data_IF_158965271814
#
_entry.id   IF_158965271814
#
_cell.length_a   1.000
_cell.length_b   1.000
_cell.length_c   1.000
_cell.angle_alpha   90.00
_cell.angle_beta   90.00
_cell.angle_gamma   90.00
#
_symmetry.space_group_name_H-M   'P 1'
#
loop_
_entity.id
_entity.type
_entity.pdbx_description
1 polymer ?
#
# COMPACT_ATOMS: atom_id res chain seq x y z
N UNK A 1 -6.07 -22.43 25.32
CA UNK A 1 -5.26 -20.91 25.71
C UNK A 1 -4.23 -21.52 26.64
N UNK A 2 -3.12 -19.67 25.62
CA UNK A 2 -1.88 -20.16 26.72
C UNK A 2 -2.29 -19.07 28.26
N UNK A 3 -2.91 -18.14 28.49
CA UNK A 3 -3.47 -17.53 29.84
C UNK A 3 -5.17 -17.14 29.55
N UNK A 4 -5.61 -17.87 30.67
CA UNK A 4 -7.44 -17.29 30.66
C UNK A 4 -7.86 -16.39 31.85
N UNK A 5 -7.98 -15.06 31.50
CA UNK A 5 -8.28 -14.26 32.45
C UNK A 5 -9.81 -13.70 32.74
N UNK A 6 -10.82 -14.59 33.61
CA UNK A 6 -12.28 -14.20 33.36
C UNK A 6 -12.65 -13.76 34.88
N UNK A 7 -14.00 -13.81 34.65
CA UNK A 7 -14.81 -13.02 35.97
C UNK A 7 -14.52 -11.69 36.80
N UNK A 8 -14.01 -11.03 35.73
CA UNK A 8 -13.27 -9.67 36.69
C UNK A 8 -12.11 -9.80 37.04
N UNK A 9 -11.35 -11.02 36.63
CA UNK A 9 -10.09 -11.20 36.92
C UNK A 9 -8.52 -10.36 36.66
N UNK A 10 -8.06 -10.19 37.73
CA UNK A 10 -7.04 -9.28 37.74
C UNK A 10 -5.76 -10.39 37.76
N UNK A 11 -4.58 -9.29 37.48
CA UNK A 11 -3.19 -9.81 37.15
C UNK A 11 -2.11 -8.95 36.26
N UNK A 12 -0.94 -9.48 37.02
CA UNK A 12 0.02 -8.87 36.12
C UNK A 12 0.63 -9.70 35.92
N UNK A 13 1.07 -9.82 34.18
CA UNK A 13 1.98 -10.45 33.44
C UNK A 13 3.25 -9.67 32.74
N UNK A 14 4.21 -10.25 33.34
CA UNK A 14 5.51 -9.00 33.26
C UNK A 14 6.52 -10.11 32.98
N UNK A 15 7.75 -9.36 31.70
CA UNK A 15 8.50 -10.59 31.10
C UNK A 15 8.54 -11.59 30.52
N UNK A 16 7.37 -12.10 30.26
CA UNK A 16 7.15 -13.57 29.76
C UNK A 16 7.10 -13.75 28.30
N UNK A 17 7.05 -14.93 27.87
CA UNK A 17 6.92 -15.64 26.71
C UNK A 17 5.71 -16.63 26.60
N UNK A 18 4.91 -15.95 26.14
CA UNK A 18 3.94 -16.78 25.59
C UNK A 18 3.42 -17.49 24.26
N UNK A 19 3.72 -18.28 23.75
CA UNK A 19 4.08 -18.76 22.73
C UNK A 19 3.89 -20.47 22.18
N UNK A 20 3.36 -20.46 20.86
CA UNK A 20 2.86 -21.71 20.69
C UNK A 20 1.97 -22.18 20.75
N UNK A 21 0.73 -21.77 21.08
CA UNK A 21 -0.59 -21.97 21.98
C UNK A 21 -1.52 -22.03 20.59
N UNK A 22 -2.39 -23.52 21.19
CA UNK A 22 -3.44 -23.92 19.95
C UNK A 22 -4.74 -23.24 20.20
N UNK A 23 -4.61 -22.61 20.74
CA UNK A 23 -5.69 -21.10 20.64
C UNK A 23 -5.40 -19.83 21.19
N UNK A 24 -5.90 -19.13 21.68
CA UNK A 24 -5.59 -17.53 22.26
C UNK A 24 -4.57 -17.39 22.83
N UNK A 25 -3.76 -16.73 22.64
CA UNK A 25 -2.33 -16.47 23.51
C UNK A 25 -2.80 -16.23 24.92
N UNK A 26 -3.33 -14.79 25.15
CA UNK A 26 -4.01 -13.90 26.06
C UNK A 26 -5.15 -14.04 26.25
N UNK A 27 -6.03 -14.54 26.91
CA UNK A 27 -7.65 -14.22 26.74
C UNK A 27 -8.34 -13.26 27.87
N UNK A 28 -8.84 -12.09 27.93
CA UNK A 28 -9.01 -11.62 28.87
C UNK A 28 -10.91 -11.34 28.55
N UNK A 29 -11.55 -11.55 29.19
CA UNK A 29 -12.92 -11.38 29.68
C UNK A 29 -13.65 -11.21 30.41
N UNK A 30 -14.89 -10.93 30.52
CA UNK A 30 -15.56 -10.91 31.52
C UNK A 30 -15.53 -10.01 32.35
N UNK A 31 -15.10 -8.50 31.65
CA UNK A 31 -14.94 -7.56 32.68
C UNK A 31 -13.55 -7.56 33.64
N UNK A 32 -12.32 -8.03 33.05
CA UNK A 32 -11.31 -8.66 33.45
C UNK A 32 -10.34 -7.40 33.53
N UNK A 33 -9.50 -6.88 34.19
CA UNK A 33 -8.39 -5.71 34.22
C UNK A 33 -6.99 -6.38 34.53
N UNK A 34 -6.60 -7.10 33.58
CA UNK A 34 -5.19 -7.31 33.96
C UNK A 34 -3.90 -6.25 33.31
N UNK A 35 -2.60 -6.26 34.11
CA UNK A 35 -1.61 -5.34 33.17
C UNK A 35 -0.75 -6.48 32.99
N UNK A 36 -0.66 -6.22 31.38
CA UNK A 36 0.41 -7.66 30.34
C UNK A 36 1.74 -6.51 30.14
N UNK A 37 2.82 -6.67 30.63
CA UNK A 37 3.90 -5.73 30.05
C UNK A 37 4.95 -6.53 29.87
N UNK A 38 6.19 -6.22 29.35
CA UNK A 38 7.78 -6.29 28.53
C UNK A 38 7.04 -7.50 28.35
N UNK A 39 6.15 -8.44 27.55
CA UNK A 39 5.86 -9.60 27.09
C UNK A 39 6.00 -9.82 26.07
N UNK A 40 6.40 -10.78 25.54
CA UNK A 40 6.06 -11.48 24.13
C UNK A 40 5.14 -12.94 23.39
N UNK A 41 4.71 -12.47 23.33
CA UNK A 41 3.30 -13.56 22.58
C UNK A 41 3.06 -13.95 21.05
N UNK A 42 3.84 -14.63 20.66
CA UNK A 42 4.02 -15.45 19.12
C UNK A 42 3.75 -16.33 18.96
N UNK A 43 4.09 -17.22 17.72
CA UNK A 43 4.03 -18.03 17.02
C UNK A 43 2.15 -19.60 17.48
N UNK A 44 1.72 -18.49 17.36
CA UNK A 44 0.37 -19.16 18.17
C UNK A 44 -0.49 -19.59 17.21
N UNK A 45 -1.49 -20.63 17.34
CA UNK A 45 -2.59 -20.93 15.99
C UNK A 45 -3.71 -20.04 16.04
N UNK A 46 -4.05 -19.34 16.73
CA UNK A 46 -5.09 -18.52 16.96
C UNK A 46 -4.12 -17.10 16.88
N UNK A 47 -5.22 -16.25 17.71
CA UNK A 47 -5.30 -14.87 18.81
C UNK A 47 -4.21 -14.93 19.52
N UNK A 48 -3.12 -13.46 19.19
CA UNK A 48 -2.08 -13.23 19.90
C UNK A 48 -2.77 -12.98 21.57
N UNK A 49 -3.84 -11.76 21.71
CA UNK A 49 -4.25 -11.50 22.42
C UNK A 49 -5.88 -11.46 22.07
N UNK A 50 -6.57 -11.91 22.68
CA UNK A 50 -8.31 -11.85 22.68
C UNK A 50 -9.03 -10.67 24.04
N UNK A 51 -9.73 -9.55 23.80
CA UNK A 51 -10.31 -8.98 24.68
C UNK A 51 -11.92 -8.64 24.58
N UNK A 52 -12.56 -9.73 25.38
CA UNK A 52 -13.97 -10.04 24.58
C UNK A 52 -14.68 -9.87 25.78
N UNK A 53 -16.37 -9.21 26.07
CA UNK A 53 -17.45 -9.14 26.64
C UNK A 53 -17.00 -8.29 27.79
N UNK A 54 -16.88 -7.05 27.49
CA UNK A 54 -16.30 -5.65 28.17
C UNK A 54 -15.28 -6.02 29.09
N UNK A 55 -14.17 -6.79 28.40
CA UNK A 55 -12.74 -7.04 28.45
C UNK A 55 -12.31 -5.86 28.50
N UNK A 56 -11.23 -5.27 30.00
CA UNK A 56 -10.06 -3.79 29.82
C UNK A 56 -8.84 -5.01 30.11
N UNK A 57 -8.01 -4.40 30.71
CA UNK A 57 -6.54 -4.66 30.95
C UNK A 57 -6.00 -3.20 30.19
N UNK A 58 -4.61 -3.49 30.73
CA UNK A 58 -3.91 -2.20 30.17
C UNK A 58 -2.07 -3.37 29.65
N UNK A 59 -2.03 -3.33 28.22
CA UNK A 59 -0.95 -4.04 27.43
C UNK A 59 0.15 -3.19 26.73
N UNK A 60 1.19 -3.16 27.88
CA UNK A 60 2.35 -2.30 27.52
C UNK A 60 3.62 -3.10 27.03
N UNK A 61 4.08 -2.17 26.18
CA UNK A 61 5.74 -2.43 26.09
C UNK A 61 6.06 -3.87 25.15
N UNK A 62 4.49 -4.53 24.68
CA UNK A 62 4.60 -5.77 24.21
C UNK A 62 4.86 -5.95 22.70
N UNK A 63 5.38 -7.38 22.32
CA UNK A 63 5.85 -7.74 20.93
C UNK A 63 4.71 -8.78 20.89
N UNK A 64 4.34 -8.73 19.97
CA UNK A 64 3.00 -9.65 19.60
C UNK A 64 2.87 -9.91 17.81
N UNK A 65 3.58 -11.31 17.58
CA UNK A 65 4.35 -11.60 16.00
C UNK A 65 3.84 -13.15 15.69
N UNK A 66 3.53 -12.93 14.48
CA UNK A 66 4.13 -14.60 13.65
C UNK A 66 2.66 -15.33 14.34
N UNK A 67 1.72 -14.75 14.83
CA UNK A 67 0.27 -15.68 15.40
C UNK A 67 -0.47 -15.92 13.98
N UNK A 68 -0.56 -16.92 13.71
CA UNK A 68 -1.48 -18.02 12.50
C UNK A 68 -2.48 -17.13 12.39
N UNK A 69 -3.58 -16.46 13.04
CA UNK A 69 -4.49 -15.95 13.12
C UNK A 69 -4.02 -13.85 13.32
N UNK A 70 -5.34 -13.32 14.07
CA UNK A 70 -5.26 -11.90 14.66
C UNK A 70 -3.75 -11.59 15.49
N UNK A 71 -2.94 -10.87 15.34
CA UNK A 71 -2.38 -10.28 16.23
C UNK A 71 -2.94 -10.29 17.60
N UNK A 72 -4.35 -9.17 17.60
CA UNK A 72 -4.81 -8.52 18.80
C UNK A 72 -6.32 -8.34 18.43
N UNK A 73 -7.47 -9.10 18.91
CA UNK A 73 -8.60 -9.01 18.66
C UNK A 73 -9.46 -8.11 19.92
N UNK A 74 -10.23 -6.87 19.80
CA UNK A 74 -11.05 -5.95 20.92
C UNK A 74 -12.76 -6.45 20.42
N UNK A 75 -13.17 -6.95 21.37
CA UNK A 75 -14.96 -7.02 20.77
C UNK A 75 -15.70 -7.14 21.95
N UNK A 76 -16.34 -6.96 21.50
CA UNK A 76 -18.02 -7.13 22.73
C UNK A 76 -18.22 -5.56 23.83
N UNK A 77 -17.63 -4.64 23.41
CA UNK A 77 -17.98 -3.43 24.14
C UNK A 77 -16.45 -3.56 24.57
N UNK A 78 -15.25 -4.36 24.94
CA UNK A 78 -14.12 -4.14 25.19
C UNK A 78 -13.72 -2.70 24.92
N UNK A 79 -12.48 -2.46 25.82
CA UNK A 79 -12.43 -1.13 25.97
C UNK A 79 -10.75 -1.44 27.10
N UNK A 80 -9.06 -2.13 26.34
CA UNK A 80 -8.46 -1.83 27.08
C UNK A 80 -7.29 -0.59 26.50
N UNK A 81 -6.52 -0.80 27.18
CA UNK A 81 -5.07 0.46 26.79
C UNK A 81 -4.46 -0.27 26.28
N UNK A 82 -3.75 0.14 24.90
CA UNK A 82 -2.13 -0.78 24.33
C UNK A 82 -0.95 -0.12 24.04
N UNK A 83 -0.19 0.22 24.65
CA UNK A 83 0.48 1.22 24.65
C UNK A 83 1.85 0.96 24.17
N UNK A 84 2.77 1.39 23.54
CA UNK A 84 4.20 1.30 23.13
C UNK A 84 4.23 -0.32 22.51
N UNK A 85 3.75 -1.08 22.05
CA UNK A 85 3.27 -2.38 21.42
C UNK A 85 3.52 -2.21 20.07
N UNK A 86 4.84 -3.66 20.11
CA UNK A 86 4.72 -3.66 18.17
C UNK A 86 3.83 -5.05 18.04
N UNK A 87 2.85 -4.91 17.13
CA UNK A 87 2.00 -6.16 16.71
C UNK A 87 2.55 -6.24 15.02
N UNK A 88 3.39 -7.47 14.84
CA UNK A 88 4.05 -7.22 13.20
C UNK A 88 3.70 -8.73 12.53
N UNK A 89 4.16 -8.93 11.73
CA UNK A 89 4.12 -10.19 11.06
C UNK A 89 3.51 -11.16 11.39
N UNK A 90 2.01 -11.03 10.98
CA UNK A 90 0.77 -11.86 11.44
C UNK A 90 0.36 -12.11 10.29
N UNK A 91 -0.47 -13.40 10.06
CA UNK A 91 -0.99 -14.41 9.04
C UNK A 91 -1.90 -13.52 8.73
N UNK A 92 -2.95 -13.01 9.52
CA UNK A 92 -3.93 -11.83 9.54
C UNK A 92 -4.16 -10.39 9.77
N UNK A 93 -4.98 -9.93 10.29
CA UNK A 93 -5.15 -8.77 10.44
C UNK A 93 -4.31 -8.53 11.88
N UNK A 94 -3.50 -7.68 12.00
CA UNK A 94 -2.74 -6.93 13.19
C UNK A 94 -4.02 -6.74 14.21
N UNK A 95 -4.42 -5.53 14.17
CA UNK A 95 -5.06 -5.41 15.20
C UNK A 95 -6.70 -5.51 14.87
N UNK A 96 -7.80 -6.08 14.97
CA UNK A 96 -8.71 -5.89 14.38
C UNK A 96 -10.11 -5.64 15.65
N UNK A 97 -10.89 -4.70 15.70
CA UNK A 97 -11.81 -4.34 16.56
C UNK A 97 -13.25 -4.31 16.37
N UNK A 98 -14.15 -4.97 16.72
CA UNK A 98 -15.31 -5.44 16.39
C UNK A 98 -16.11 -5.35 17.10
N UNK A 99 -17.58 -5.54 16.85
CA UNK A 99 -18.72 -5.98 17.53
C UNK A 99 -19.03 -4.93 18.81
N UNK A 100 -18.88 -3.61 18.98
CA UNK A 100 -18.87 -2.06 19.25
C UNK A 100 -17.82 -2.01 20.34
N UNK A 101 -16.68 -2.70 19.50
CA UNK A 101 -15.08 -2.38 20.64
C UNK A 101 -14.72 -0.74 20.63
N UNK A 102 -14.34 -0.55 21.60
CA UNK A 102 -13.50 0.65 21.80
C UNK A 102 -12.20 0.55 21.78
N UNK A 103 -11.31 0.91 22.68
CA UNK A 103 -9.95 0.97 23.49
C UNK A 103 -9.36 1.70 22.43
N UNK A 104 -8.01 2.26 23.72
CA UNK A 104 -6.62 3.13 23.38
C UNK A 104 -5.64 2.83 22.82
N UNK A 105 -5.20 3.11 21.44
CA UNK A 105 -4.00 2.49 21.47
C UNK A 105 -2.80 3.22 20.82
N UNK A 106 -1.88 3.68 21.94
CA UNK A 106 -1.29 5.06 21.82
C UNK A 106 0.55 4.44 21.69
N UNK A 107 1.16 4.97 20.45
CA UNK A 107 2.92 4.45 20.29
C UNK A 107 3.16 3.36 19.84
N UNK A 108 2.06 2.28 19.59
CA UNK A 108 2.33 1.49 18.93
C UNK A 108 2.63 1.40 17.45
N UNK A 109 3.28 0.36 17.34
CA UNK A 109 4.00 -0.32 15.79
C UNK A 109 3.08 -1.07 15.23
N UNK A 110 2.53 -1.27 14.15
CA UNK A 110 1.15 -2.60 13.59
C UNK A 110 2.06 -2.37 12.21
N UNK A 111 2.04 -3.31 11.73
CA UNK A 111 3.16 -3.74 10.46
C UNK A 111 3.59 -5.41 10.24
N UNK A 112 3.97 -5.05 8.89
CA UNK A 112 3.87 -6.23 7.90
C UNK A 112 3.37 -7.58 8.31
N UNK A 113 1.62 -7.38 8.36
CA UNK A 113 0.87 -8.43 8.84
C UNK A 113 0.00 -8.49 7.55
N UNK A 114 -0.26 -9.91 7.60
CA UNK A 114 -0.78 -10.63 5.98
C UNK A 114 -2.14 -10.03 5.52
N UNK A 115 -3.06 -9.03 6.60
CA UNK A 115 -3.91 -8.69 6.08
C UNK A 115 -3.98 -7.31 6.19
N UNK A 116 -5.17 -6.56 6.72
CA UNK A 116 -4.96 -4.78 7.22
C UNK A 116 -4.18 -4.63 8.30
N UNK A 117 -3.34 -3.67 8.78
CA UNK A 117 -2.41 -3.68 10.18
C UNK A 117 -3.62 -3.49 11.30
N UNK A 118 -4.50 -2.53 10.82
CA UNK A 118 -5.86 -2.75 11.68
C UNK A 118 -6.76 -2.18 10.98
N UNK A 119 -8.30 -3.05 11.41
CA UNK A 119 -9.62 -3.47 10.86
C UNK A 119 -11.01 -3.16 12.05
N UNK A 120 -10.95 -2.09 11.77
CA UNK A 120 -12.21 -1.42 12.31
C UNK A 120 -14.00 -1.51 12.03
N UNK A 121 -15.11 -2.62 12.57
CA UNK A 121 -16.03 -2.75 12.65
C UNK A 121 -17.18 -2.69 13.08
N UNK A 122 -18.59 -2.77 12.77
CA UNK A 122 -19.75 -3.04 13.42
C UNK A 122 -19.48 -1.97 14.61
N UNK A 123 -19.79 -0.68 14.36
CA UNK A 123 -20.01 0.38 15.20
C UNK A 123 -19.06 0.74 15.96
N UNK A 124 -17.80 0.07 15.88
CA UNK A 124 -16.53 -0.27 17.07
C UNK A 124 -16.38 1.28 16.78
N UNK A 125 -15.57 1.80 17.72
CA UNK A 125 -14.95 3.61 18.10
C UNK A 125 -13.57 3.39 18.63
N UNK A 126 -12.53 3.23 18.30
CA UNK A 126 -11.01 3.02 18.68
C UNK A 126 -10.74 4.62 18.96
N UNK A 127 -9.73 4.51 20.32
CA UNK A 127 -8.82 6.05 19.94
C UNK A 127 -7.18 5.46 19.11
N UNK A 128 -6.90 5.97 18.19
CA UNK A 128 -5.54 5.55 18.35
C UNK A 128 -4.36 6.86 18.01
N UNK A 129 -3.31 7.14 18.92
CA UNK A 129 -2.75 8.33 19.13
C UNK A 129 -1.05 7.79 18.69
N UNK A 130 -0.51 8.43 17.98
CA UNK A 130 1.03 8.78 17.53
C UNK A 130 1.46 7.23 17.03
N UNK A 131 0.59 6.72 16.78
CA UNK A 131 1.04 5.08 16.08
C UNK A 131 1.19 5.00 14.69
N UNK A 132 2.30 4.21 14.40
CA UNK A 132 2.63 4.24 12.99
C UNK A 132 2.78 2.29 12.26
N UNK A 133 1.53 2.62 11.13
CA UNK A 133 1.23 1.69 10.63
C UNK A 133 1.82 1.34 9.39
N UNK A 134 2.62 0.10 8.82
CA UNK A 134 3.10 0.36 7.72
C UNK A 134 3.56 -1.31 7.53
N UNK A 135 3.65 -1.13 5.70
CA UNK A 135 4.21 -2.37 4.91
C UNK A 135 3.12 -3.76 5.46
N UNK A 136 2.08 -3.45 6.08
CA UNK A 136 0.76 -4.48 5.59
C UNK A 136 0.72 -4.54 4.23
N UNK A 137 0.27 -6.04 3.68
CA UNK A 137 0.02 -6.28 2.24
C UNK A 137 -1.28 -6.21 2.15
N UNK A 138 -2.38 -5.72 3.24
CA UNK A 138 -3.61 -5.10 2.72
C UNK A 138 -3.76 -3.56 3.20
N UNK A 139 -4.71 -2.55 3.16
CA UNK A 139 -4.88 -1.61 3.65
C UNK A 139 -3.86 -1.52 5.06
N UNK A 140 -3.51 0.03 5.21
CA UNK A 140 -2.92 0.27 6.67
C UNK A 140 -4.01 0.15 7.66
N UNK A 141 -5.41 0.93 7.29
CA UNK A 141 -6.31 0.81 8.48
C UNK A 141 -7.77 0.94 7.48
N UNK A 142 -8.04 -0.16 7.44
CA UNK A 142 -9.64 -0.31 6.68
C UNK A 142 -10.92 -0.11 8.26
N UNK A 143 -11.85 0.37 8.08
CA UNK A 143 -13.25 0.81 8.56
C UNK A 143 -14.19 0.31 7.54
N UNK A 144 -15.34 -0.24 8.14
CA UNK A 144 -16.06 -0.58 7.55
C UNK A 144 -17.49 -0.73 8.43
N UNK A 145 -18.32 -1.27 8.33
CA UNK A 145 -19.99 -1.55 8.78
C UNK A 145 -20.50 -0.55 10.06
N UNK A 146 -20.31 1.02 9.63
CA UNK A 146 -20.84 1.88 10.50
C UNK A 146 -19.70 1.95 11.67
N UNK A 147 -18.44 1.46 11.17
CA UNK A 147 -17.46 1.35 12.05
C UNK A 147 -16.77 3.04 12.06
N UNK A 148 -16.71 3.57 13.82
CA UNK A 148 -16.08 5.18 13.80
C UNK A 148 -15.01 4.78 14.25
N UNK A 149 -14.10 5.24 15.40
CA UNK A 149 -12.78 6.15 15.37
C UNK A 149 -12.04 7.18 15.41
N UNK A 150 -11.08 7.33 15.82
CA UNK A 150 -10.36 8.90 16.08
C UNK A 150 -9.14 8.47 16.16
N UNK A 151 -8.45 8.98 14.91
CA UNK A 151 -6.74 8.36 14.51
C UNK A 151 -6.13 9.93 14.75
N UNK A 152 -5.41 10.00 15.68
CA UNK A 152 -4.44 11.34 15.76
C UNK A 152 -3.01 11.33 15.73
N UNK A 153 -2.27 12.07 15.05
CA UNK A 153 -0.70 12.17 14.83
C UNK A 153 -0.23 10.84 14.56
N UNK A 154 -1.22 10.25 13.78
CA UNK A 154 -0.41 8.97 13.34
C UNK A 154 -0.18 9.14 12.11
N UNK A 155 1.07 7.91 11.73
CA UNK A 155 1.72 7.23 10.84
C UNK A 155 1.44 6.39 9.69
N UNK A 156 1.17 6.49 8.12
CA UNK A 156 -0.09 5.41 8.03
C UNK A 156 1.12 5.13 6.30
N UNK A 157 2.09 4.05 6.12
CA UNK A 157 2.93 4.44 4.72
C UNK A 157 3.24 2.24 4.34
N UNK A 158 3.67 2.87 3.13
CA UNK A 158 4.18 1.32 2.66
C UNK A 158 3.30 0.56 2.69
N UNK A 159 2.10 0.72 2.78
CA UNK A 159 1.07 -0.42 2.93
C UNK A 159 0.61 -0.78 1.05
N UNK A 160 -0.01 -2.25 0.82
CA UNK A 160 0.04 -2.25 0.09
C UNK A 160 -1.46 -2.11 -1.09
N UNK A 161 -2.53 -1.97 -0.33
CA UNK A 161 -3.51 -1.03 -0.24
C UNK A 161 -3.77 -0.13 0.11
N UNK A 162 -4.66 0.47 0.26
CA UNK A 162 -5.19 1.64 0.20
C UNK A 162 -3.95 2.13 1.90
N UNK A 163 -4.06 3.48 2.15
CA UNK A 163 -3.22 3.75 3.40
C UNK A 163 -4.27 3.72 4.29
N UNK A 164 -5.50 4.15 3.71
CA UNK A 164 -6.56 4.36 4.55
C UNK A 164 -8.19 4.26 3.73
N UNK A 165 -9.01 2.93 4.38
CA UNK A 165 -10.23 2.68 3.56
C UNK A 165 -11.38 2.74 4.66
N UNK A 166 -12.47 4.16 4.28
CA UNK A 166 -13.46 4.00 4.91
C UNK A 166 -14.44 3.26 3.67
N UNK A 167 -15.62 2.72 4.78
CA UNK A 167 -16.55 2.59 3.67
C UNK A 167 -17.75 2.07 4.28
N UNK A 168 -18.78 1.62 3.35
CA UNK A 168 -19.80 0.81 4.07
C UNK A 168 -20.32 1.56 5.43
N UNK A 169 -20.92 2.60 4.92
CA UNK A 169 -21.58 3.96 5.96
C UNK A 169 -20.78 4.57 7.23
N UNK A 170 -19.16 3.98 7.22
CA UNK A 170 -18.55 4.29 8.31
C UNK A 170 -17.85 6.05 8.38
N UNK A 171 -17.79 6.49 9.47
CA UNK A 171 -17.69 7.54 9.44
C UNK A 171 -16.48 8.15 11.01
N UNK A 172 -14.99 7.98 10.52
CA UNK A 172 -13.70 7.71 11.17
C UNK A 172 -13.76 9.15 11.20
N UNK A 173 -12.24 9.50 12.28
CA UNK A 173 -11.84 10.94 12.29
C UNK A 173 -10.36 11.21 12.20
N UNK A 174 -9.76 11.39 11.82
CA UNK A 174 -8.32 11.76 11.06
C UNK A 174 -7.92 12.94 11.56
N UNK A 175 -6.93 13.50 12.35
CA UNK A 175 -6.29 14.26 12.88
C UNK A 175 -4.82 14.46 12.76
N UNK A 176 -4.29 15.83 12.26
CA UNK A 176 -2.37 15.48 12.15
C UNK A 176 -1.87 13.89 11.57
N UNK A 177 -2.34 13.17 10.78
CA UNK A 177 -2.10 12.27 10.54
C UNK A 177 -1.39 12.19 8.66
N UNK A 178 -0.25 11.58 8.55
CA UNK A 178 0.53 11.66 7.77
C UNK A 178 0.10 10.21 6.71
N UNK A 179 0.02 10.15 5.77
CA UNK A 179 -0.99 9.00 4.72
C UNK A 179 0.43 9.21 3.28
N UNK A 180 1.53 8.25 3.47
CA UNK A 180 2.29 8.49 2.47
C UNK A 180 2.71 6.93 2.11
N UNK A 181 3.64 7.29 1.18
CA UNK A 181 4.25 6.31 0.14
C UNK A 181 3.80 4.88 0.17
N UNK A 182 2.36 5.16 0.02
CA UNK A 182 1.67 3.66 -0.11
C UNK A 182 1.52 3.24 -1.77
N UNK A 183 1.26 1.92 -1.83
CA UNK A 183 1.64 1.31 -3.24
C UNK A 183 0.13 1.28 -3.72
N UNK A 184 -0.90 1.68 -3.36
CA UNK A 184 -2.09 2.01 -3.74
C UNK A 184 -2.70 3.88 -3.48
N UNK A 185 -3.95 3.83 -3.26
CA UNK A 185 -4.94 4.79 -3.30
C UNK A 185 -4.11 5.82 -1.32
N UNK A 186 -4.05 6.75 -1.31
CA UNK A 186 -3.79 7.07 -0.08
C UNK A 186 -4.87 7.14 1.15
N UNK A 187 -6.44 7.55 0.74
CA UNK A 187 -7.30 7.50 1.41
C UNK A 187 -8.36 6.87 0.33
N UNK A 188 -9.23 5.97 0.66
CA UNK A 188 -10.13 5.38 -0.23
C UNK A 188 -11.73 5.62 0.58
N UNK A 189 -12.36 6.03 0.07
CA UNK A 189 -14.24 6.65 0.72
C UNK A 189 -15.31 5.72 -0.41
N UNK A 190 -15.57 5.27 0.35
CA UNK A 190 -16.29 3.73 -0.50
C UNK A 190 -17.52 3.68 0.31
N UNK A 191 -18.84 3.48 -0.67
CA UNK A 191 -20.38 2.64 -0.13
C UNK A 191 -20.84 3.86 1.25
N UNK A 192 -21.24 4.95 0.55
CA UNK A 192 -21.60 6.02 1.85
C UNK A 192 -20.45 6.25 2.75
N UNK A 193 -19.23 5.84 2.46
CA UNK A 193 -18.00 6.27 3.73
C UNK A 193 -18.63 7.87 3.79
N UNK A 194 -18.40 8.15 5.08
CA UNK A 194 -17.78 9.33 5.75
C UNK A 194 -16.82 9.36 6.06
N UNK A 195 -16.83 10.85 7.03
CA UNK A 195 -15.46 10.58 7.60
C UNK A 195 -14.88 12.78 7.64
N UNK A 196 -14.38 12.56 8.84
CA UNK A 196 -13.37 14.36 8.85
C UNK A 196 -12.38 14.04 9.14
N UNK A 197 -11.86 14.83 7.91
CA UNK A 197 -9.96 14.86 8.17
C UNK A 197 -9.69 15.85 8.27
N UNK A 198 -8.60 16.34 9.21
CA UNK A 198 -8.42 17.22 9.62
C UNK A 198 -6.78 17.69 10.03
N UNK A 199 -6.54 18.72 9.34
CA UNK A 199 -5.04 19.01 9.65
C UNK A 199 -3.28 18.01 8.79
N UNK A 200 -4.37 16.85 8.20
CA UNK A 200 -3.90 15.35 7.26
C UNK A 200 -2.88 16.17 5.94
N UNK A 201 -1.73 15.34 5.76
CA UNK A 201 -0.94 15.42 4.68
C UNK A 201 -1.10 13.85 4.21
N UNK A 202 -1.28 14.01 2.88
CA UNK A 202 -1.27 12.90 1.86
C UNK A 202 -0.41 12.97 0.60
N UNK A 203 0.68 12.15 0.78
CA UNK A 203 1.68 11.91 -0.79
C UNK A 203 2.35 11.25 -0.98
N UNK A 204 2.87 10.95 -2.13
CA UNK A 204 3.57 10.08 -2.80
C UNK A 204 3.52 8.69 -2.72
N UNK A 205 1.83 8.50 -2.48
CA UNK A 205 1.33 7.02 -2.91
C UNK A 205 1.10 7.08 -4.04
N UNK A 206 1.22 5.75 -4.40
CA UNK A 206 1.75 5.40 -5.75
C UNK A 206 0.41 4.91 -7.12
N UNK A 207 -1.24 5.25 -6.62
CA UNK A 207 -2.19 5.48 -7.04
C UNK A 207 -2.72 7.01 -6.94
N UNK A 208 -3.98 7.60 -6.46
CA UNK A 208 -4.65 8.55 -6.58
C UNK A 208 -4.26 8.64 -4.60
N UNK A 209 -4.57 10.30 -4.76
CA UNK A 209 -3.96 10.56 -3.78
C UNK A 209 -5.10 10.32 -2.14
N UNK A 210 -6.60 10.54 -3.13
CA UNK A 210 -8.23 10.56 -2.18
C UNK A 210 -8.43 10.21 -3.34
N UNK A 211 -9.50 8.55 -3.16
CA UNK A 211 -11.06 8.20 -3.74
C UNK A 211 -12.09 8.21 -2.97
N UNK A 212 -12.99 9.10 -3.80
CA UNK A 212 -14.49 9.02 -3.41
C UNK A 212 -15.39 8.54 -4.17
N UNK A 213 -15.91 7.50 -4.16
CA UNK A 213 -17.02 6.85 -4.66
C UNK A 213 -18.29 6.72 -3.75
N UNK A 214 -19.05 5.58 -5.07
CA UNK A 214 -20.24 5.49 -4.41
C UNK A 214 -21.33 6.42 -3.10
N UNK A 215 -21.68 7.04 -3.76
CA UNK A 215 -22.47 7.95 -2.62
C UNK A 215 -21.89 8.44 -1.54
N UNK A 216 -20.56 8.29 -1.65
CA UNK A 216 -19.45 8.97 -0.01
C UNK A 216 -19.74 10.32 0.13
N UNK A 217 -19.75 10.87 1.09
CA UNK A 217 -19.72 12.44 1.54
C UNK A 217 -18.62 13.14 2.44
N UNK A 218 -17.54 12.31 2.68
CA UNK A 218 -16.19 13.21 3.46
C UNK A 218 -15.77 14.80 3.61
N UNK A 219 -15.55 14.81 4.90
CA UNK A 219 -15.47 16.71 4.67
C UNK A 219 -13.83 16.38 5.33
N UNK A 220 -12.62 17.43 4.51
CA UNK A 220 -11.37 17.73 4.56
C UNK A 220 -11.10 18.92 4.87
N UNK A 221 -10.57 19.38 5.81
CA UNK A 221 -10.41 20.94 6.56
C UNK A 221 -8.80 20.60 6.84
N UNK A 222 -8.30 21.90 6.31
CA UNK A 222 -6.50 22.30 6.17
C UNK A 222 -5.70 20.86 5.90
N UNK A 223 -5.96 20.11 4.97
CA UNK A 223 -5.13 19.22 4.27
C UNK A 223 -4.53 19.08 3.52
N UNK A 224 -3.25 18.62 3.44
CA UNK A 224 -2.52 18.42 2.01
C UNK A 224 -2.71 17.58 1.85
N UNK A 225 -2.69 17.38 -0.06
CA UNK A 225 -2.92 16.34 -0.82
C UNK A 225 -2.06 16.32 -2.21
N UNK A 226 -0.76 15.65 -2.34
CA UNK A 226 0.41 16.78 -3.30
C UNK A 226 0.95 15.13 -4.00
N UNK A 227 2.35 15.51 -4.81
CA UNK A 227 2.91 14.30 -5.33
C UNK A 227 2.40 12.76 -5.65
N UNK A 228 1.07 12.87 -6.00
CA UNK A 228 0.86 11.72 -6.51
C UNK A 228 0.87 11.14 -8.20
N UNK A 229 1.13 10.68 -8.50
CA UNK A 229 1.97 10.23 -10.04
C UNK A 229 -0.08 10.04 -10.86
N UNK A 230 -1.02 10.03 -9.94
CA UNK A 230 -2.30 9.43 -10.54
C UNK A 230 -2.86 11.23 -10.34
N UNK A 231 -4.19 11.84 -10.61
CA UNK A 231 -5.03 12.70 -9.98
C UNK A 231 -5.10 12.96 -8.50
N UNK A 232 -4.61 13.40 -7.52
CA UNK A 232 -4.44 13.83 -6.21
C UNK A 232 -6.16 12.81 -5.59
N UNK A 233 -7.43 13.84 -6.42
CA UNK A 233 -8.07 13.70 -6.23
C UNK A 233 -8.90 12.87 -7.30
N UNK A 234 -9.80 12.11 -6.87
CA UNK A 234 -11.18 11.81 -7.63
C UNK A 234 -12.49 11.34 -7.00
N UNK A 235 -13.42 12.20 -7.81
CA UNK A 235 -14.87 11.84 -6.90
C UNK A 235 -15.60 11.19 -8.16
N UNK A 236 -16.36 10.59 -7.78
CA UNK A 236 -17.62 9.76 -8.66
C UNK A 236 -18.73 10.49 -8.65
N UNK A 237 -20.04 10.44 -9.86
CA UNK A 237 -21.08 10.50 -9.83
C UNK A 237 -21.50 10.50 -8.42
N UNK A 238 -22.52 11.51 -7.83
CA UNK A 238 -23.10 11.13 -6.35
C UNK A 238 -22.75 11.54 -5.35
N UNK A 239 -21.13 12.01 -5.54
CA UNK A 239 -20.66 12.04 -3.99
C UNK A 239 -20.29 13.86 -3.99
N UNK A 240 -20.50 13.85 -3.08
CA UNK A 240 -20.97 15.54 -2.63
C UNK A 240 -19.52 15.68 -1.21
N UNK A 241 -18.48 15.70 -1.43
CA UNK A 241 -17.28 16.03 -0.23
C UNK A 241 -17.15 17.12 0.13
N UNK A 242 -16.74 17.73 1.16
CA UNK A 242 -16.42 18.99 1.08
C UNK A 242 -14.84 19.26 1.76
N UNK A 243 -14.29 20.19 0.48
CA UNK A 243 -13.02 20.35 0.85
C UNK A 243 -12.76 21.83 1.54
N UNK A 244 -12.28 22.34 1.99
CA UNK A 244 -12.24 23.29 3.40
C UNK A 244 -10.79 23.79 3.29
N UNK A 245 -9.66 24.98 3.33
CA UNK A 245 -8.61 25.26 2.85
C UNK A 245 -7.61 24.46 3.39
N UNK A 246 -7.96 23.24 2.09
CA UNK A 246 -7.37 22.35 1.47
C UNK A 246 -5.96 22.78 0.33
N UNK A 247 -4.38 22.15 1.12
CA UNK A 247 -3.47 22.51 -0.64
C UNK A 247 -3.39 21.49 -1.61
N UNK A 248 -4.08 21.67 -2.79
CA UNK A 248 -3.78 20.92 -3.61
C UNK A 248 -2.92 21.05 -4.27
N UNK A 249 -1.30 19.84 -4.42
CA UNK A 249 -0.16 20.61 -5.48
C UNK A 249 0.40 19.02 -5.88
N UNK A 250 0.84 19.66 -7.06
CA UNK A 250 1.59 18.78 -8.26
C UNK A 250 1.57 17.38 -8.34
N UNK A 251 0.40 16.83 -8.47
CA UNK A 251 0.24 15.57 -8.73
C UNK A 251 0.37 15.63 -10.10
N UNK A 252 1.28 14.91 -10.13
CA UNK A 252 1.75 14.27 -12.34
C UNK A 252 0.71 13.85 -12.92
N UNK A 253 0.05 14.60 -13.71
CA UNK A 253 -0.93 14.06 -14.75
C UNK A 253 -0.30 12.83 -15.38
N UNK A 254 -0.30 11.71 -15.13
CA UNK A 254 0.44 10.56 -15.98
C UNK A 254 -0.38 10.72 -17.58
N UNK A 255 -1.38 11.23 -17.88
CA UNK A 255 -2.48 11.45 -19.00
C UNK A 255 -1.67 12.83 -19.43
N UNK A 256 -0.81 13.46 -19.45
CA UNK A 256 0.00 14.62 -20.03
C UNK A 256 0.84 14.12 -20.90
N UNK A 257 1.77 13.05 -21.09
CA UNK A 257 2.40 12.21 -21.49
C UNK A 257 1.95 11.87 -22.18
N UNK A 258 1.02 11.09 -22.18
CA UNK A 258 0.37 10.04 -23.34
C UNK A 258 -0.75 10.97 -24.44
N UNK A 259 -0.87 11.71 -23.90
CA UNK A 259 -2.61 13.09 -24.57
C UNK A 259 -1.17 13.53 -25.27
N UNK A 260 -0.20 13.94 -24.92
CA UNK A 260 0.39 14.70 -26.48
C UNK A 260 1.13 13.96 -26.94
N UNK A 261 1.63 12.58 -26.82
CA UNK A 261 1.97 11.87 -27.75
C UNK A 261 0.83 10.93 -28.95
N UNK A 262 0.11 11.08 -28.63
CA UNK A 262 -1.30 10.97 -29.52
C UNK A 262 -1.37 12.22 -30.05
N UNK A 263 -1.68 13.27 -29.32
CA UNK A 263 -2.06 14.21 -30.47
C UNK A 263 -1.28 14.93 -31.00
N UNK A 264 0.48 14.53 -30.74
CA UNK A 264 1.33 14.59 -32.07
C UNK A 264 0.76 13.61 -32.95
N UNK A 265 -0.02 12.41 -32.93
CA UNK A 265 -0.08 12.03 -34.06
C UNK A 265 -1.64 12.24 -35.06
N UNK A 266 -2.11 12.90 -34.31
CA UNK A 266 -2.74 13.51 -35.28
C UNK A 266 -2.64 14.81 -36.26
N UNK A 267 -1.94 15.30 -35.91
CA UNK A 267 -1.10 16.66 -36.18
C UNK A 267 0.25 16.52 -37.51
N UNK A 268 0.57 15.26 -37.84
CA UNK A 268 1.53 15.61 -39.11
C UNK A 268 0.45 15.23 -40.43
N UNK A 269 0.19 16.24 -41.70
CA UNK A 269 0.19 15.98 -42.85
C UNK A 269 0.89 14.69 -43.62
N UNK A 270 0.72 13.73 -43.71
CA UNK A 270 2.05 12.99 -44.83
C UNK A 270 2.57 13.25 -45.07
N UNK A 271 3.58 13.60 -44.49
CA UNK A 271 5.34 13.84 -45.02
C UNK A 271 6.01 12.78 -45.73
N UNK A 272 5.73 13.30 -47.18
CA UNK A 272 6.49 12.32 -48.46
C UNK A 272 7.61 12.64 -48.36
N UNK A 273 8.44 12.16 -48.24
CA UNK A 273 10.03 11.74 -48.35
C UNK A 273 10.59 10.70 -49.34
N UNK A 274 10.23 11.40 -50.50
CA UNK A 274 10.17 10.07 -51.29
C UNK A 274 9.60 9.01 -51.96
N UNK A 275 9.76 8.03 -52.27
CA UNK A 275 8.52 6.84 -52.92
C UNK A 275 8.31 6.35 -51.51
N UNK A 276 8.32 6.80 -49.96
CA UNK A 276 8.31 5.89 -49.30
C UNK A 276 7.11 6.70 -48.15
N UNK A 277 6.03 6.08 -48.80
CA UNK A 277 4.81 6.68 -47.68
C UNK A 277 5.04 6.17 -46.02
N UNK A 278 5.35 7.00 -45.08
CA UNK A 278 5.35 7.01 -44.29
C UNK A 278 3.77 7.45 -43.38
N UNK A 279 3.40 6.67 -43.05
CA UNK A 279 1.88 6.68 -42.49
C UNK A 279 2.22 7.03 -40.96
N UNK A 280 1.03 7.88 -40.14
CA UNK A 280 1.29 7.92 -38.78
C UNK A 280 1.82 6.96 -38.32
N UNK A 281 1.47 5.86 -38.38
CA UNK A 281 1.58 4.26 -37.77
C UNK A 281 3.36 4.13 -37.56
N UNK A 282 3.71 4.40 -38.81
CA UNK A 282 5.37 4.34 -38.57
C UNK A 282 5.94 5.39 -38.29
N UNK A 283 5.46 6.49 -37.97
CA UNK A 283 5.84 7.66 -37.49
C UNK A 283 5.90 7.60 -35.87
N UNK A 284 4.62 7.30 -35.19
CA UNK A 284 4.39 6.63 -33.97
C UNK A 284 5.47 5.22 -32.88
N UNK A 285 5.81 4.12 -34.25
CA UNK A 285 6.58 3.55 -33.87
C UNK A 285 7.83 3.66 -33.90
N UNK A 286 8.52 4.78 -34.80
CA UNK A 286 9.72 5.57 -34.76
C UNK A 286 9.79 5.93 -33.69
N UNK A 287 8.84 6.77 -33.26
CA UNK A 287 9.18 7.76 -32.05
C UNK A 287 8.90 7.10 -30.73
N UNK A 288 8.44 5.98 -30.73
CA UNK A 288 8.67 4.84 -29.28
C UNK A 288 9.90 4.03 -29.55
N UNK A 289 10.60 4.00 -30.88
CA UNK A 289 11.53 3.39 -30.54
C UNK A 289 13.06 4.25 -30.89
N UNK A 290 12.94 5.27 -30.80
CA UNK A 290 13.62 6.43 -30.30
C UNK A 290 13.56 7.08 -28.94
N UNK A 291 12.33 7.14 -28.45
CA UNK A 291 11.89 6.77 -26.58
C UNK A 291 12.92 6.01 -25.82
N UNK A 292 12.59 4.38 -26.24
CA UNK A 292 13.00 3.27 -26.06
C UNK A 292 14.46 3.65 -26.08
N UNK A 293 15.75 3.81 -27.33
CA UNK A 293 16.72 4.19 -27.58
C UNK A 293 17.06 5.38 -26.50
N UNK A 294 16.55 6.42 -26.35
CA UNK A 294 17.05 7.37 -25.15
C UNK A 294 17.29 7.10 -23.86
N UNK A 295 16.61 6.71 -23.81
CA UNK A 295 16.40 5.98 -22.11
C UNK A 295 17.31 4.63 -21.77
N UNK A 296 17.23 3.97 -23.05
CA UNK A 296 18.38 2.31 -22.89
C UNK A 296 20.10 3.65 -22.89
N UNK A 297 20.36 4.36 -23.43
CA UNK A 297 21.61 5.07 -23.46
C UNK A 297 21.81 5.83 -22.44
N UNK A 298 20.73 6.29 -21.36
CA UNK A 298 20.50 6.90 -20.02
C UNK A 298 20.55 5.70 -19.05
N UNK A 299 20.88 4.53 -19.37
CA UNK A 299 20.52 3.82 -18.26
C UNK A 299 19.97 3.76 -16.51
N UNK A 300 18.67 4.44 -17.38
CA UNK A 300 17.50 4.57 -16.59
C UNK A 300 16.45 3.78 -16.46
N UNK A 301 16.27 2.33 -16.76
CA UNK A 301 15.36 1.79 -16.76
C UNK A 301 14.87 1.01 -15.76
N UNK A 302 13.85 1.79 -15.20
CA UNK A 302 12.71 1.09 -14.00
C UNK A 302 11.54 0.36 -14.45
N UNK A 303 11.16 -0.36 -13.74
CA UNK A 303 10.04 -1.23 -13.65
C UNK A 303 8.39 -0.57 -13.92
N UNK A 304 8.21 0.46 -14.03
CA UNK A 304 7.45 1.83 -14.32
C UNK A 304 7.97 1.81 -15.81
N UNK A 305 8.84 2.02 -16.23
CA UNK A 305 9.00 2.20 -17.48
C UNK A 305 8.87 0.96 -18.46
N UNK A 306 9.20 -0.16 -18.06
CA UNK A 306 8.72 -1.72 -18.54
C UNK A 306 6.87 -1.61 -18.79
N UNK A 307 6.52 -1.27 -17.59
CA UNK A 307 4.77 -0.85 -17.80
C UNK A 307 4.51 -0.52 -18.75
N UNK A 308 4.58 0.98 -19.14
CA UNK A 308 4.88 2.30 -19.64
C UNK A 308 5.04 1.72 -21.15
N UNK A 309 5.94 0.79 -21.29
CA UNK A 309 6.45 0.17 -22.95
C UNK A 309 5.38 -0.96 -23.27
N UNK A 310 4.96 -1.89 -22.34
CA UNK A 310 4.14 -2.98 -22.85
C UNK A 310 2.09 -1.96 -22.97
N UNK A 311 2.29 -1.00 -22.21
CA UNK A 311 0.51 -0.13 -22.37
C UNK A 311 0.91 0.32 -23.51
N UNK A 312 1.99 1.10 -23.89
CA UNK A 312 1.79 1.42 -25.31
C UNK A 312 2.00 0.47 -26.18
N UNK A 313 2.69 -0.12 -26.14
CA UNK A 313 2.60 -1.40 -27.04
C UNK A 313 1.01 -2.11 -27.61
N UNK A 314 0.31 -2.08 -26.13
CA UNK A 314 -0.65 -2.77 -26.66
C UNK A 314 -2.02 -1.71 -27.07
N UNK A 315 -2.20 -0.36 -26.65
CA UNK A 315 -3.12 0.72 -27.14
C UNK A 315 -2.36 0.65 -28.71
N UNK A 316 -1.25 0.36 -29.63
CA UNK A 316 -0.82 0.36 -30.49
C UNK A 316 -1.35 -0.65 -31.32
N UNK A 317 -1.50 -1.63 -30.45
CA UNK A 317 -2.15 -3.28 -31.04
C UNK A 317 -3.51 -2.79 -31.13
N UNK A 318 -4.76 -2.30 -30.24
CA UNK A 318 -5.55 -2.16 -30.75
C UNK A 318 -6.12 -1.63 -31.44
N UNK A 319 -5.89 -0.62 -31.69
CA UNK A 319 -5.75 0.39 -32.79
C UNK A 319 -6.08 0.09 -34.56
N UNK A 320 -5.66 -1.79 -34.20
CA UNK A 320 -4.62 -2.43 -35.84
C UNK A 320 -5.83 -3.88 -36.29
N UNK A 321 -6.77 -3.36 -36.46
CA UNK A 321 -8.20 -4.59 -36.60
C UNK A 321 -7.66 -5.29 -38.55
N UNK A 322 -6.72 -4.65 -38.62
CA UNK A 322 -5.96 -5.27 -40.38
C UNK A 322 -4.66 -5.58 -40.22
N UNK A 323 -3.86 -5.00 -39.68
CA UNK A 323 -2.28 -5.22 -39.64
C UNK A 323 -2.00 -6.21 -38.52
N UNK A 324 -2.44 -7.33 -38.36
CA UNK A 324 -1.82 -8.33 -37.67
C UNK A 324 -0.54 -8.77 -38.18
N UNK A 325 -0.41 -8.90 -38.98
CA UNK A 325 1.08 -9.49 -39.79
C UNK A 325 2.33 -8.79 -39.97
N UNK A 326 2.22 -7.53 -39.92
CA UNK A 326 3.52 -6.47 -39.89
C UNK A 326 3.59 -6.19 -38.19
N UNK A 327 2.66 -6.31 -37.49
CA UNK A 327 2.79 -6.23 -36.41
C UNK A 327 3.40 -7.20 -35.11
N UNK A 328 3.22 -8.46 -35.92
CA UNK A 328 3.75 -9.52 -35.65
C UNK A 328 5.20 -9.57 -35.59
N UNK A 329 6.25 -9.16 -36.98
CA UNK A 329 7.09 -8.99 -36.96
C UNK A 329 8.19 -8.12 -36.25
N UNK A 330 7.31 -6.94 -35.62
CA UNK A 330 8.09 -5.29 -35.29
C UNK A 330 8.05 -6.14 -33.49
N UNK A 331 6.71 -6.97 -33.42
CA UNK A 331 6.69 -7.81 -32.16
C UNK A 331 8.00 -9.00 -31.66
N UNK A 332 8.19 -9.62 -32.63
CA UNK A 332 9.21 -9.97 -32.54
C UNK A 332 10.72 -10.16 -32.86
N UNK A 333 10.67 -8.88 -33.15
CA UNK A 333 12.29 -7.82 -33.21
C UNK A 333 12.36 -7.28 -31.69
N UNK A 334 10.95 -6.56 -31.11
CA UNK A 334 11.18 -5.92 -30.04
C UNK A 334 11.22 -6.85 -28.86
N UNK A 335 10.42 -8.03 -28.94
CA UNK A 335 10.88 -9.10 -28.10
C UNK A 335 12.46 -9.66 -28.00
N UNK A 336 12.99 -9.82 -29.66
CA UNK A 336 14.41 -10.64 -29.39
C UNK A 336 15.22 -9.15 -28.87
N UNK A 337 15.04 -8.20 -28.80
CA UNK A 337 15.84 -7.32 -28.13
C UNK A 337 15.82 -6.56 -26.92
N UNK A 338 14.35 -6.90 -26.30
CA UNK A 338 14.42 -7.33 -24.87
C UNK A 338 14.88 -8.11 -24.14
N UNK A 339 14.32 -9.68 -24.86
CA UNK A 339 14.87 -10.72 -24.49
C UNK A 339 16.81 -10.56 -24.80
N UNK A 340 16.98 -10.44 -25.67
CA UNK A 340 18.68 -9.88 -25.97
C UNK A 340 19.08 -9.21 -24.95
N UNK A 341 18.61 -8.19 -24.56
CA UNK A 341 19.25 -7.75 -23.77
C UNK A 341 18.98 -7.85 -22.53
N UNK A 342 17.96 -8.83 -22.00
CA UNK A 342 17.85 -9.78 -20.51
C UNK A 342 19.08 -10.39 -20.56
N UNK A 343 18.84 -11.09 -21.33
CA UNK A 343 19.78 -12.48 -21.92
C UNK A 343 21.01 -11.68 -21.80
N UNK A 344 22.07 -10.43 -22.45
CA UNK A 344 23.26 -9.99 -22.21
C UNK A 344 23.51 -9.83 -20.59
N UNK A 345 22.41 -8.73 -20.16
CA UNK A 345 22.56 -8.45 -19.05
C UNK A 345 22.55 -9.75 -17.50
N UNK A 346 21.78 -11.13 -18.26
CA UNK A 346 21.85 -12.61 -17.09
C UNK A 346 23.08 -13.16 -16.78
N UNK A 347 23.41 -13.48 -18.30
CA UNK A 347 24.43 -14.36 -19.16
C UNK A 347 25.58 -13.92 -18.90
N UNK A 348 25.68 -12.49 -19.61
CA UNK A 348 27.33 -12.10 -19.73
C UNK A 348 27.85 -11.06 -18.36
N UNK A 349 26.95 -10.77 -17.20
CA UNK A 349 27.75 -10.54 -16.24
C UNK A 349 28.31 -11.37 -15.45
N UNK A 350 28.43 -12.63 -15.29
CA UNK A 350 28.90 -13.51 -14.40
C UNK A 350 29.66 -14.18 -15.76
N UNK A 351 30.03 -14.03 -16.85
CA UNK A 351 30.91 -14.26 -18.19
C UNK A 351 31.94 -13.41 -17.79
N UNK A 352 31.60 -12.10 -17.81
CA UNK A 352 32.79 -11.25 -18.00
C UNK A 352 33.33 -10.74 -16.03
N UNK A 353 32.70 -11.53 -14.88
CA UNK A 353 33.58 -12.13 -13.76
C UNK A 353 34.20 -12.70 -13.74
N UNK A 354 34.08 -13.86 -14.79
CA UNK A 354 35.57 -14.81 -14.76
C UNK A 354 36.50 -14.66 -16.10
N UNK A 355 36.62 -13.71 -16.56
CA UNK A 355 37.30 -13.44 -17.52
C UNK A 355 38.27 -12.15 -17.05
N UNK A 356 37.86 -11.36 -15.94
CA UNK A 356 38.69 -10.46 -15.15
C UNK A 356 39.52 -11.42 -14.21
N UNK A 357 39.92 -12.92 -13.67
CA UNK A 357 40.33 -13.49 -13.03
C UNK A 357 41.61 -14.03 -13.48
N UNK A 358 41.93 -13.84 -15.07
CA UNK A 358 42.93 -15.08 -15.64
C UNK A 358 43.42 -13.56 -16.25
N UNK A 359 43.88 -12.32 -15.25
CA UNK A 359 44.93 -11.46 -15.86
C UNK A 359 45.78 -11.74 -14.69
N UNK A 360 46.42 -12.67 -14.10
CA UNK A 360 47.18 -12.69 -12.68
C UNK A 360 48.18 -13.79 -12.74
N UNK A 361 48.77 -13.81 -13.90
CA UNK A 361 50.06 -14.92 -13.97
C UNK A 361 51.07 -14.44 -14.97
N UNK A 362 51.81 -14.50 -14.38
CA UNK A 362 53.14 -13.65 -15.22
C UNK A 362 53.79 -13.81 -16.27
N UNK A 363 54.09 -12.94 -17.13
CA UNK A 363 54.73 -12.67 -18.18
C UNK A 363 55.78 -12.35 -17.48
N UNK A 364 56.90 -13.14 -17.59
CA UNK A 364 58.32 -13.41 -17.26
C UNK A 364 58.76 -13.67 -18.75
N UNK A 365 59.60 -12.84 -19.40
CA UNK A 365 60.25 -12.87 -20.80
C UNK A 365 61.65 -13.27 -20.70
N UNK A 366 62.06 -14.19 -21.16
CA UNK A 366 63.03 -14.88 -21.90
C UNK A 366 64.78 -14.33 -21.33
N UNK A 367 65.92 -15.20 -21.20
CA UNK A 367 66.01 -15.98 -22.69
C UNK A 367 65.78 -17.69 -22.52
#
# INVERSE_FOLDING_TARGET
>A
YGIWIQDNGLGTLEDCDIYGNTDTGVYINEASNPTIRCCRIYDGKSFGIGIRNNGLGTIEDCDIYGNNSLGVVISEASNPTIRNCRIYDGKSFGIWITDNGLGILEDCDIYGNTYSGVYINKDSNPTLRRCRIYDDKQNGIWITDNGLGTLEDCDIYGNTYSGVSIDTGSNTTLRRCRIYDGKSFGIGITDNGLGTLEDCDIYGNTSLGVEINNNSNPTFRRCRIENHPFPGIQIEEGCNPLFRRCILRSNRPFYLGIAGILSLSIALPVAIAGDLVITPTIAVALAVIGFVFYKLRKNRFNKLDSIEIIYLTLALGANLGLTFLLSFNIYSCLASLVTGWLWQRRLFKPLFKQSKLISKYQINRLP
#
